data_IF_741641643552
#
_entry.id   IF_741641643552
#
_cell.length_a   1.000
_cell.length_b   1.000
_cell.length_c   1.000
_cell.angle_alpha   90.00
_cell.angle_beta   90.00
_cell.angle_gamma   90.00
#
_symmetry.space_group_name_H-M   'P 1'
#
loop_
_entity.id
_entity.type
_entity.pdbx_description
1 polymer ?
#
# COMPACT_ATOMS: atom_id res chain seq x y z
N UNK A 1 0.44 -10.59 -14.29
CA UNK A 1 -0.64 -10.00 -14.57
C UNK A 1 -1.30 -9.42 -13.47
N UNK A 2 -1.56 -7.72 -13.26
CA UNK A 2 -2.04 -7.45 -12.03
C UNK A 2 -3.17 -6.58 -12.18
N UNK A 3 -4.87 -7.29 -11.49
CA UNK A 3 -5.96 -6.70 -11.44
C UNK A 3 -6.44 -6.64 -10.06
N UNK A 4 -6.29 -5.62 -9.41
CA UNK A 4 -6.37 -5.21 -8.22
C UNK A 4 -7.15 -4.15 -7.65
N UNK A 5 -7.52 -3.24 -8.38
CA UNK A 5 -8.74 -1.92 -8.88
C UNK A 5 -9.56 -2.47 -7.49
N UNK A 6 -10.46 -3.64 -7.38
CA UNK A 6 -11.37 -3.92 -5.90
C UNK A 6 -10.96 -3.96 -4.77
N UNK A 7 -9.27 -3.71 -4.71
CA UNK A 7 -9.01 -3.50 -3.33
C UNK A 7 -8.62 -2.11 -3.10
N UNK A 8 -9.16 -1.14 -3.75
CA UNK A 8 -9.42 0.36 -3.13
C UNK A 8 -8.31 0.98 -2.97
N UNK A 9 -6.79 0.87 -3.45
CA UNK A 9 -5.18 0.93 -2.53
C UNK A 9 -5.63 2.59 -2.31
N UNK A 10 -5.99 3.12 -3.71
CA UNK A 10 -5.34 4.42 -3.76
C UNK A 10 -6.98 5.51 -2.53
N UNK A 11 -7.71 4.63 -2.58
CA UNK A 11 -9.09 5.20 -1.50
C UNK A 11 -9.32 4.80 0.18
N UNK A 12 -8.75 3.73 0.05
CA UNK A 12 -8.76 2.76 1.33
C UNK A 12 -7.93 2.63 2.13
N UNK A 13 -6.49 2.68 1.31
CA UNK A 13 -5.54 1.85 1.74
C UNK A 13 -4.33 3.19 2.05
N UNK A 14 -4.24 3.82 0.99
CA UNK A 14 -2.95 4.89 1.00
C UNK A 14 -3.25 5.88 2.21
N UNK A 15 -4.90 6.41 2.24
CA UNK A 15 -4.94 7.25 3.53
C UNK A 15 -4.36 6.85 4.70
N UNK A 16 -4.37 5.41 5.10
CA UNK A 16 -3.73 5.24 6.14
C UNK A 16 -2.78 5.22 6.38
N UNK A 17 -1.95 5.41 5.42
CA UNK A 17 -0.38 5.33 5.67
C UNK A 17 -0.01 6.38 5.37
N UNK A 18 -0.52 7.57 4.81
CA UNK A 18 -0.67 8.73 3.95
C UNK A 18 -0.06 9.74 6.01
N UNK A 19 0.99 9.67 5.97
CA UNK A 19 1.69 11.18 7.14
C UNK A 19 2.77 12.01 6.47
N UNK A 20 2.88 11.97 4.96
CA UNK A 20 3.80 12.97 4.22
C UNK A 20 3.03 14.65 4.72
N UNK A 21 3.88 15.23 4.58
CA UNK A 21 3.84 16.72 4.10
C UNK A 21 4.52 17.12 3.10
N UNK A 22 4.65 16.57 2.29
CA UNK A 22 5.09 17.28 1.03
C UNK A 22 3.70 16.15 -0.39
N UNK A 23 3.14 16.88 -1.31
CA UNK A 23 2.89 16.22 -2.89
C UNK A 23 3.74 15.35 -3.65
N UNK A 24 4.58 15.38 -3.31
CA UNK A 24 6.10 14.86 -3.96
C UNK A 24 6.19 13.52 -2.76
N UNK A 25 6.40 13.78 -1.55
CA UNK A 25 6.09 12.28 -1.04
C UNK A 25 5.03 11.91 -1.06
N UNK A 26 3.94 12.11 -1.12
CA UNK A 26 2.44 11.31 -1.30
C UNK A 26 2.35 10.66 -2.47
N UNK A 27 2.90 11.37 -3.82
CA UNK A 27 3.69 10.50 -4.98
C UNK A 27 4.25 9.71 -4.77
N UNK A 28 4.95 9.90 -4.25
CA UNK A 28 6.31 8.16 -3.83
C UNK A 28 5.83 7.86 -2.80
N UNK A 29 4.82 7.89 -2.37
CA UNK A 29 4.17 6.84 -1.19
C UNK A 29 3.34 6.28 -2.23
N UNK A 30 2.33 6.75 -3.20
CA UNK A 30 1.44 6.28 -3.96
C UNK A 30 2.77 4.91 -4.99
N UNK A 31 3.86 5.55 -5.51
CA UNK A 31 4.46 4.60 -6.06
C UNK A 31 4.80 3.18 -5.32
N UNK A 32 5.33 3.81 -3.98
CA UNK A 32 5.71 2.70 -3.21
C UNK A 32 4.43 1.85 -2.86
N UNK A 33 3.54 1.93 -3.12
CA UNK A 33 2.63 1.24 -2.58
C UNK A 33 1.86 0.11 -4.34
N UNK A 34 2.11 1.22 -4.99
CA UNK A 34 1.83 0.32 -6.43
C UNK A 34 2.77 -0.43 -7.11
N UNK A 35 3.96 0.06 -7.32
CA UNK A 35 5.02 -0.62 -8.33
C UNK A 35 5.69 -2.04 -6.96
N UNK A 36 4.99 -2.83 -7.38
CA UNK A 36 5.35 -4.74 -6.69
C UNK A 36 6.77 -4.65 -6.72
N UNK A 37 8.02 -4.96 -6.13
CA UNK A 37 9.09 -5.87 -6.32
C UNK A 37 8.87 -6.70 -7.76
N UNK A 38 9.59 -7.12 -8.61
CA UNK A 38 9.45 -8.27 -9.07
C UNK A 38 9.71 -9.68 -8.86
N UNK A 39 10.64 -9.82 -7.61
CA UNK A 39 10.88 -11.17 -6.85
C UNK A 39 11.08 -10.78 -5.59
N UNK A 40 11.26 -11.97 -4.87
CA UNK A 40 10.82 -11.79 -3.44
C UNK A 40 12.35 -10.78 -3.09
N UNK A 41 13.77 -11.05 -3.39
CA UNK A 41 15.10 -10.62 -2.65
C UNK A 41 14.98 -8.74 -2.58
N UNK A 42 13.69 -8.36 -3.86
CA UNK A 42 13.97 -7.16 -3.50
C UNK A 42 12.43 -6.63 -2.84
N UNK A 43 11.37 -7.84 -2.26
CA UNK A 43 10.26 -6.98 -1.42
C UNK A 43 11.31 -7.37 -0.06
N UNK A 44 12.01 -8.52 0.22
CA UNK A 44 12.38 -8.81 1.80
C UNK A 44 13.59 -7.36 2.10
N UNK A 45 14.23 -6.54 0.72
CA UNK A 45 14.96 -5.69 0.81
C UNK A 45 14.38 -4.54 1.28
N UNK A 46 12.92 -4.22 0.40
CA UNK A 46 12.18 -3.03 0.78
C UNK A 46 11.65 -3.04 1.99
N UNK A 47 11.21 -4.64 2.56
CA UNK A 47 10.95 -4.51 3.84
C UNK A 47 12.07 -4.20 4.92
N UNK A 48 13.13 -4.50 4.55
CA UNK A 48 14.80 -4.00 5.26
C UNK A 48 14.45 -2.81 5.79
N UNK A 49 14.45 -2.03 4.83
CA UNK A 49 14.00 -0.35 4.87
C UNK A 49 12.89 0.02 5.95
N UNK A 50 12.44 -0.42 6.10
CA UNK A 50 11.07 -0.37 6.93
C UNK A 50 11.18 -1.10 8.60
N UNK A 51 11.69 -2.00 8.26
CA UNK A 51 12.59 -2.46 8.96
C UNK A 51 13.49 -1.79 9.91
N UNK A 52 14.53 -1.55 9.66
CA UNK A 52 15.50 -0.49 9.59
C UNK A 52 15.07 1.03 10.47
N UNK A 53 13.90 1.52 9.58
CA UNK A 53 13.44 2.50 10.39
C UNK A 53 12.65 2.37 11.50
N UNK A 54 12.01 1.13 11.89
CA UNK A 54 10.92 0.82 12.66
C UNK A 54 12.33 0.52 13.80
N UNK A 55 13.21 0.03 13.97
CA UNK A 55 14.46 0.06 14.42
C UNK A 55 14.85 1.16 15.21
N UNK A 56 15.26 2.18 14.48
CA UNK A 56 15.52 3.32 14.71
C UNK A 56 14.35 4.71 15.17
N UNK A 57 13.28 3.75 15.41
CA UNK A 57 12.46 4.98 15.04
C UNK A 57 11.99 6.49 16.43
N UNK A 58 13.09 5.99 17.43
CA UNK A 58 13.51 6.92 18.32
C UNK A 58 13.78 8.35 17.71
N UNK A 59 14.60 8.05 16.49
CA UNK A 59 15.42 9.13 16.00
C UNK A 59 14.16 9.89 14.55
N UNK A 60 13.50 9.32 14.45
CA UNK A 60 12.52 9.62 13.13
C UNK A 60 11.04 9.84 13.48
N UNK A 61 10.74 9.30 14.89
CA UNK A 61 9.69 9.14 15.82
C UNK A 61 8.16 11.02 15.40
N UNK A 62 9.44 12.03 15.12
CA UNK A 62 9.27 13.49 16.01
C UNK A 62 9.87 13.80 14.21
N UNK A 63 10.07 13.40 12.93
CA UNK A 63 10.16 13.70 11.74
C UNK A 63 8.79 14.54 10.82
N UNK A 64 9.36 15.85 10.96
CA UNK A 64 8.34 17.21 10.81
C UNK A 64 9.46 18.10 10.08
N UNK A 65 8.67 19.32 9.16
CA UNK A 65 8.99 20.01 8.28
C UNK A 65 7.71 21.02 7.92
N UNK A 66 7.78 22.47 8.01
CA UNK A 66 6.68 22.83 7.08
C UNK A 66 6.84 23.27 5.75
N UNK A 67 5.74 22.30 5.06
CA UNK A 67 5.39 22.45 3.63
C UNK A 67 5.39 23.60 2.93
N UNK A 68 5.07 24.51 3.64
CA UNK A 68 5.35 26.33 2.69
C UNK A 68 7.15 26.03 2.74
N UNK A 69 7.58 26.21 3.99
CA UNK A 69 9.29 26.44 3.82
C UNK A 69 9.96 25.27 2.58
N UNK A 70 9.52 24.13 2.89
CA UNK A 70 9.90 23.53 1.73
C UNK A 70 9.62 23.52 0.46
N UNK A 71 8.51 23.92 0.17
CA UNK A 71 8.42 25.04 -0.97
C UNK A 71 8.90 26.04 -1.37
N UNK A 72 9.24 26.78 -0.58
CA UNK A 72 10.11 28.50 -0.78
C UNK A 72 11.30 28.12 -0.67
N UNK A 73 11.65 26.99 0.02
CA UNK A 73 13.17 26.44 -0.28
C UNK A 73 13.75 25.80 -1.67
N UNK A 74 12.57 24.36 -1.76
CA UNK A 74 13.19 23.94 -3.23
C UNK A 74 13.26 25.08 -4.47
N UNK A 75 12.43 25.62 -4.98
CA UNK A 75 12.14 26.66 -5.72
C UNK A 75 13.45 27.30 -5.32
N UNK A 76 13.65 28.20 -4.22
CA UNK A 76 15.22 28.55 -4.26
C UNK A 76 16.84 27.59 -4.54
N UNK A 77 16.82 27.01 -3.87
CA UNK A 77 17.27 25.90 -4.49
C UNK A 77 17.49 26.05 -6.07
N UNK A 78 16.60 25.51 -6.71
CA UNK A 78 16.15 25.23 -7.87
C UNK A 78 16.89 26.42 -8.78
N UNK A 79 16.29 27.42 -8.56
CA UNK A 79 16.43 28.66 -9.02
C UNK A 79 18.19 29.53 -9.44
N UNK A 80 18.89 29.01 -7.89
CA UNK A 80 20.44 29.21 -7.61
C UNK A 80 21.42 28.25 -8.52
N UNK A 81 20.89 26.83 -8.59
CA UNK A 81 21.20 25.62 -9.43
C UNK A 81 21.21 25.85 -10.64
N UNK A 82 19.90 26.50 -11.15
CA UNK A 82 19.55 26.60 -12.74
C UNK A 82 20.60 28.16 -13.18
N UNK A 83 20.97 28.65 -12.17
CA UNK A 83 22.02 30.01 -12.90
C UNK A 83 20.81 31.03 -13.37
N UNK A 84 19.14 31.31 -12.46
CA UNK A 84 18.72 32.08 -12.73
C UNK A 84 18.66 33.12 -11.80
N UNK A 85 19.48 33.08 -10.67
CA UNK A 85 20.16 33.75 -9.74
C UNK A 85 21.64 34.30 -10.07
N UNK A 86 22.07 34.07 -11.28
CA UNK A 86 23.76 34.66 -11.46
C UNK A 86 23.79 35.65 -10.70
N UNK A 87 23.03 36.80 -10.34
CA UNK A 87 24.00 38.09 -9.08
C UNK A 87 24.43 37.25 -7.97
N UNK A 88 23.84 36.48 -7.20
CA UNK A 88 24.11 36.12 -5.89
C UNK A 88 25.47 35.32 -6.06
N UNK A 89 25.79 34.81 -6.81
CA UNK A 89 27.54 33.60 -6.99
C UNK A 89 28.37 34.97 -6.88
N UNK A 90 28.07 36.59 -6.87
CA UNK A 90 29.04 37.57 -7.06
C UNK A 90 29.38 38.30 -6.15
N UNK A 91 30.56 38.39 -5.52
CA UNK A 91 30.24 39.24 -3.86
C UNK A 91 29.97 40.31 -4.38
N UNK A 92 30.56 41.15 -5.50
CA UNK A 92 30.29 42.55 -5.92
C UNK A 92 28.99 42.68 -6.16
N UNK A 93 28.50 42.16 -7.02
CA UNK A 93 26.93 42.31 -7.71
C UNK A 93 26.14 41.99 -6.55
N UNK A 94 26.59 40.60 -5.93
CA UNK A 94 25.55 40.90 -4.29
C UNK A 94 25.50 42.09 -3.80
N UNK A 95 26.64 42.21 -3.06
CA UNK A 95 27.03 43.69 -2.07
C UNK A 95 26.27 45.06 -2.82
N UNK A 96 25.99 45.36 -4.10
CA UNK A 96 25.79 46.37 -5.10
C UNK A 96 24.11 46.43 -5.12
N UNK A 97 23.64 44.81 -5.12
CA UNK A 97 22.01 44.72 -5.44
C UNK A 97 21.51 44.92 -4.14
N UNK A 98 22.31 44.44 -2.58
CA UNK A 98 21.82 44.75 -1.52
C UNK A 98 21.70 45.92 -0.84
N UNK A 99 22.77 47.12 -1.37
CA UNK A 99 22.85 48.67 -1.32
C UNK A 99 21.63 48.95 -1.79
N UNK A 100 21.36 48.58 -3.36
CA UNK A 100 20.27 49.53 -3.73
C UNK A 100 18.72 49.35 -3.34
N UNK A 101 18.37 48.23 -2.47
CA UNK A 101 17.05 48.11 -1.84
C UNK A 101 17.13 47.34 -0.56
N UNK A 102 16.79 48.13 0.37
CA UNK A 102 16.46 47.27 2.02
C UNK A 102 15.29 46.07 1.66
N UNK A 103 14.49 46.01 1.13
CA UNK A 103 13.44 45.66 0.87
C UNK A 103 14.26 44.37 0.32
N UNK A 104 14.82 44.50 -1.08
CA UNK A 104 15.72 43.94 -1.38
C UNK A 104 17.18 42.71 -0.39
N UNK A 105 17.46 43.58 0.50
CA UNK A 105 18.18 43.13 1.43
C UNK A 105 17.61 42.00 2.65
N UNK A 106 16.71 42.66 3.12
CA UNK A 106 15.83 41.57 3.87
C UNK A 106 15.05 40.55 3.12
N UNK A 107 14.54 40.52 1.83
CA UNK A 107 13.86 39.01 1.22
C UNK A 107 15.37 38.46 0.41
N UNK A 108 16.19 38.52 -0.35
CA UNK A 108 17.42 37.96 -0.10
C UNK A 108 17.59 36.66 1.14
N UNK A 109 18.27 37.80 2.15
CA UNK A 109 18.71 37.24 3.25
C UNK A 109 17.43 36.40 4.01
N UNK A 110 16.30 36.36 3.81
CA UNK A 110 15.28 35.63 4.24
C UNK A 110 15.58 34.48 3.59
N UNK A 111 15.74 33.66 2.44
CA UNK A 111 15.31 32.71 1.58
C UNK A 111 16.41 32.28 2.07
N UNK A 112 17.88 32.37 2.30
CA UNK A 112 19.15 31.80 2.71
C UNK A 112 19.21 31.51 4.30
N UNK A 113 18.61 32.43 5.12
CA UNK A 113 17.72 32.04 6.38
C UNK A 113 17.33 30.61 6.87
N UNK A 114 16.11 30.31 5.32
CA UNK A 114 15.20 29.48 5.42
C UNK A 114 15.82 28.47 5.19
N UNK A 115 16.48 28.50 3.93
CA UNK A 115 16.85 27.32 3.39
C UNK A 115 18.31 27.06 4.23
N UNK A 116 18.94 27.16 4.83
CA UNK A 116 20.27 27.27 5.57
C UNK A 116 19.18 26.19 7.03
N UNK A 117 18.21 27.16 7.49
CA UNK A 117 17.50 26.53 8.53
C UNK A 117 16.99 24.87 8.26
N UNK A 118 16.49 24.98 7.43
CA UNK A 118 15.93 23.43 6.77
C UNK A 118 16.65 22.56 6.75
N UNK A 119 17.76 22.58 5.53
CA UNK A 119 18.71 21.97 6.27
C UNK A 119 19.46 21.76 7.12
N UNK A 120 20.03 22.48 8.00
CA UNK A 120 20.30 22.33 9.30
C UNK A 120 19.14 21.46 10.04
N UNK A 121 18.33 21.69 9.85
CA UNK A 121 17.41 21.16 10.86
C UNK A 121 17.06 19.30 10.54
N UNK A 122 17.18 19.14 8.82
CA UNK A 122 17.52 18.01 8.11
C UNK A 122 18.42 17.03 8.69
N UNK A 123 19.64 17.83 8.43
CA UNK A 123 20.72 17.32 8.75
C UNK A 123 20.92 17.10 10.38
N UNK A 124 20.86 18.01 11.31
CA UNK A 124 20.94 17.33 12.43
C UNK A 124 20.27 16.73 13.18
N UNK A 125 19.04 16.90 13.05
CA UNK A 125 17.83 16.41 13.66
C UNK A 125 17.29 14.79 13.05
N UNK A 126 17.73 14.49 12.11
CA UNK A 126 17.41 13.34 11.48
C UNK A 126 18.69 12.77 10.74
N UNK A 127 18.68 13.09 9.41
CA UNK A 127 20.15 12.02 8.68
C UNK A 127 21.52 12.04 9.10
N UNK A 128 21.59 12.97 9.83
CA UNK A 128 23.27 12.74 11.34
C UNK A 128 23.05 11.53 12.07
N UNK A 129 21.70 11.78 12.63
CA UNK A 129 21.13 10.44 13.63
C UNK A 129 21.00 9.16 12.90
N UNK A 130 20.47 9.26 12.18
CA UNK A 130 20.23 7.86 11.75
C UNK A 130 21.35 7.27 11.09
N UNK A 131 21.66 5.64 12.27
CA UNK A 131 22.83 5.00 11.54
C UNK A 131 22.53 4.01 10.14
N UNK A 132 23.47 4.61 9.12
CA UNK A 132 23.23 3.89 7.56
C UNK A 132 23.51 2.53 7.58
N UNK A 133 24.07 1.92 9.02
CA UNK A 133 24.46 0.58 9.42
C UNK A 133 23.20 -0.44 8.92
N UNK A 134 21.86 -0.32 9.62
CA UNK A 134 21.08 -0.97 9.59
C UNK A 134 20.10 -0.77 8.80
N UNK A 135 19.95 -0.70 7.55
CA UNK A 135 19.33 -0.10 5.74
C UNK A 135 20.25 -1.35 5.26
N UNK A 136 19.71 -1.72 4.29
CA UNK A 136 19.83 -2.42 2.82
C UNK A 136 20.42 -1.62 2.24
N UNK A 137 21.37 -2.46 1.42
CA UNK A 137 22.05 -1.66 0.09
C UNK A 137 21.76 -0.60 -1.02
N UNK A 138 20.51 -0.42 -1.27
CA UNK A 138 19.47 0.30 -2.02
C UNK A 138 19.25 1.78 -1.33
N UNK A 139 18.99 1.10 0.21
CA UNK A 139 18.15 1.96 1.15
C UNK A 139 19.75 3.32 1.49
N UNK A 140 20.58 2.51 2.16
CA UNK A 140 21.96 2.73 2.07
C UNK A 140 22.57 4.40 1.21
N UNK A 141 22.25 3.67 -0.45
CA UNK A 141 22.84 4.66 -1.20
C UNK A 141 21.96 6.14 -1.43
N UNK A 142 20.45 5.68 -1.06
CA UNK A 142 20.19 7.12 -1.21
C UNK A 142 19.93 7.67 0.28
N UNK A 143 20.65 7.20 1.52
CA UNK A 143 20.65 8.18 2.40
C UNK A 143 22.40 9.05 2.44
N UNK A 144 22.99 8.38 1.70
CA UNK A 144 24.38 8.92 1.40
C UNK A 144 24.15 9.59 0.05
N UNK A 145 23.67 10.17 -0.73
CA UNK A 145 22.99 10.96 -1.52
C UNK A 145 22.34 12.11 -0.35
N UNK A 146 21.48 11.60 0.34
CA UNK A 146 20.80 12.82 1.41
C UNK A 146 22.04 13.64 2.32
N UNK A 147 22.85 12.56 3.05
CA UNK A 147 24.41 13.39 3.06
C UNK A 147 25.05 13.71 3.06
N UNK A 148 25.44 13.67 1.74
CA UNK A 148 26.59 13.97 0.97
C UNK A 148 25.90 15.57 0.59
N UNK A 149 24.95 15.70 0.10
CA UNK A 149 24.72 16.72 0.02
C UNK A 149 24.56 17.96 1.21
N UNK A 150 24.01 17.37 2.16
CA UNK A 150 23.87 18.17 3.40
C UNK A 150 25.03 18.95 4.01
N UNK A 151 26.30 17.88 4.05
CA UNK A 151 27.68 18.03 4.37
C UNK A 151 28.09 19.19 3.67
N UNK A 152 27.95 19.12 2.36
CA UNK A 152 29.09 20.11 1.46
C UNK A 152 28.57 21.56 1.94
N UNK A 153 27.44 22.04 2.57
CA UNK A 153 27.36 23.69 3.53
C UNK A 153 27.59 24.42 4.81
N UNK A 154 27.79 23.41 5.24
CA UNK A 154 28.77 23.36 6.70
C UNK A 154 27.70 23.52 7.43
N UNK A 155 26.50 23.49 7.20
CA UNK A 155 25.38 23.80 8.21
C UNK A 155 25.44 24.27 9.33
N UNK A 156 25.93 23.70 10.02
CA UNK A 156 25.96 24.03 11.75
C UNK A 156 27.04 25.66 12.11
N UNK A 157 27.91 25.88 11.18
CA UNK A 157 28.83 27.06 11.48
C UNK A 157 27.96 28.29 10.67
N UNK A 158 27.15 28.14 9.76
CA UNK A 158 26.53 28.78 8.69
C UNK A 158 25.36 28.97 9.76
N UNK A 159 24.52 28.49 10.72
CA UNK A 159 23.40 28.35 11.09
C UNK A 159 23.76 29.27 12.50
N UNK A 160 25.03 28.65 13.26
CA UNK A 160 25.48 29.73 14.36
C UNK A 160 25.73 31.25 14.13
N UNK A 161 25.95 31.41 13.11
CA UNK A 161 26.12 32.74 12.68
C UNK A 161 24.94 33.60 12.41
N UNK A 162 23.72 32.52 11.81
CA UNK A 162 22.52 32.93 11.97
C UNK A 162 22.11 33.71 13.25
N UNK A 163 22.22 32.73 14.00
CA UNK A 163 21.73 33.00 15.45
C UNK A 163 22.85 33.95 16.63
N UNK A 164 23.44 34.61 15.79
CA UNK A 164 24.61 35.35 17.05
C UNK A 164 24.19 36.85 15.83
N UNK A 165 23.84 36.69 14.43
CA UNK A 165 23.22 37.87 14.17
C UNK A 165 24.35 38.28 13.19
N UNK A 166 25.46 37.45 13.00
CA UNK A 166 26.67 37.24 12.10
C UNK A 166 26.75 36.87 10.26
N UNK A 167 25.40 36.75 10.12
CA UNK A 167 25.14 36.77 8.84
C UNK A 167 25.04 37.11 7.58
N UNK A 168 26.84 37.87 7.45
CA UNK A 168 26.65 38.70 6.34
C UNK A 168 26.64 38.20 4.85
N UNK A 169 26.18 39.29 4.07
CA UNK A 169 26.42 39.32 2.51
C UNK A 169 27.86 38.61 2.11
N UNK A 170 28.71 38.69 2.76
CA UNK A 170 30.04 37.05 2.44
C UNK A 170 29.49 36.31 2.46
N UNK A 171 28.51 35.81 3.60
CA UNK A 171 28.52 34.23 3.90
C UNK A 171 27.68 33.75 2.92
N UNK A 172 26.34 34.76 2.86
CA UNK A 172 25.41 34.68 1.83
C UNK A 172 26.02 34.20 0.57
N UNK A 173 27.00 34.30 -0.05
CA UNK A 173 27.81 34.70 -1.07
C UNK A 173 28.38 33.07 -1.21
N UNK A 174 29.48 32.46 -0.16
CA UNK A 174 29.92 31.43 0.05
C UNK A 174 28.87 30.59 0.19
N UNK A 175 27.88 30.83 0.46
CA UNK A 175 26.60 29.71 0.51
C UNK A 175 26.20 29.65 -0.79
N UNK A 176 26.16 30.53 -1.44
CA UNK A 176 25.52 30.91 -2.97
C UNK A 176 26.18 29.96 -3.83
N UNK A 177 27.47 30.27 -3.71
CA UNK A 177 29.04 29.58 -4.51
C UNK A 177 28.89 27.81 -4.83
N UNK A 178 28.63 27.50 -2.98
CA UNK A 178 29.00 25.90 -2.97
C UNK A 178 27.16 25.70 -4.10
N UNK A 179 26.15 26.38 -3.48
CA UNK A 179 24.93 25.59 -4.22
C UNK A 179 25.17 26.02 -5.29
N UNK A 180 26.08 26.94 -6.31
CA UNK A 180 25.83 26.73 -7.80
C UNK A 180 26.74 26.11 -8.43
N UNK A 181 27.85 25.37 -7.33
CA UNK A 181 28.15 24.13 -7.66
C UNK A 181 27.72 22.83 -7.72
N UNK A 182 26.26 22.89 -7.07
CA UNK A 182 25.82 21.78 -7.41
C UNK A 182 24.90 21.89 -8.64
N UNK A 183 25.57 20.59 -9.39
CA UNK A 183 24.89 20.05 -11.08
C UNK A 183 22.92 20.25 -10.66
N UNK A 184 22.19 20.39 -11.54
CA UNK A 184 20.75 20.10 -11.83
C UNK A 184 20.33 19.01 -11.61
N UNK A 185 21.13 17.75 -11.79
CA UNK A 185 21.20 16.07 -11.17
C UNK A 185 21.09 15.99 -10.20
N UNK A 186 22.43 16.56 -9.45
CA UNK A 186 22.75 16.36 -8.05
C UNK A 186 21.61 16.50 -7.01
N UNK A 187 21.03 18.22 -7.52
CA UNK A 187 19.69 18.55 -6.66
C UNK A 187 18.71 18.27 -6.87
N UNK A 188 18.26 17.27 -7.97
CA UNK A 188 17.09 16.13 -8.53
C UNK A 188 17.17 14.72 -7.57
N UNK A 189 18.50 14.50 -7.29
CA UNK A 189 18.90 13.64 -7.03
C UNK A 189 18.52 13.19 -5.37
N UNK A 190 18.97 14.27 -4.52
CA UNK A 190 18.91 15.09 -3.49
C UNK A 190 16.97 14.84 -2.96
N UNK A 191 16.57 15.59 -3.81
CA UNK A 191 15.34 15.87 -3.48
C UNK A 191 14.33 14.26 -3.80
N UNK A 192 14.28 13.07 -4.85
CA UNK A 192 14.64 11.92 -4.84
C UNK A 192 14.75 11.20 -4.07
N UNK A 193 15.97 11.29 -3.36
CA UNK A 193 16.23 10.32 -2.41
C UNK A 193 15.20 10.80 -1.01
N UNK A 194 15.20 12.18 -0.87
CA UNK A 194 14.08 12.96 0.27
C UNK A 194 13.14 12.32 0.41
N UNK A 195 12.45 12.72 -0.88
CA UNK A 195 10.69 12.35 -1.11
C UNK A 195 10.46 10.64 -1.02
N UNK A 196 11.70 9.79 -1.04
CA UNK A 196 11.47 8.45 -0.97
C UNK A 196 11.69 7.94 0.26
N UNK A 197 12.55 8.93 1.40
CA UNK A 197 12.53 8.52 2.63
C UNK A 197 11.37 9.41 3.18
N UNK A 198 10.89 10.45 3.13
CA UNK A 198 9.89 10.64 3.63
C UNK A 198 8.51 9.32 3.64
N UNK A 199 8.58 9.31 2.03
CA UNK A 199 7.27 7.94 1.79
C UNK A 199 7.81 6.74 2.74
N UNK A 200 8.75 6.21 3.01
CA UNK A 200 9.01 5.65 3.89
C UNK A 200 8.74 5.29 5.05
N UNK A 201 9.39 6.42 5.43
CA UNK A 201 8.77 7.40 6.65
C UNK A 201 7.08 7.05 7.28
N UNK A 202 6.61 7.60 6.30
CA UNK A 202 5.32 7.78 6.01
C UNK A 202 4.37 6.32 6.72
N UNK A 203 4.94 5.28 5.12
CA UNK A 203 4.55 3.95 5.38
C UNK A 203 4.93 3.55 6.92
N UNK A 204 6.22 3.64 7.15
CA UNK A 204 6.55 3.41 8.75
C UNK A 204 5.52 3.47 9.65
N UNK A 205 4.97 4.72 9.62
CA UNK A 205 4.49 5.23 10.55
C UNK A 205 2.85 4.76 10.80
N UNK A 206 2.50 4.44 9.67
CA UNK A 206 0.67 4.21 9.45
C UNK A 206 0.88 2.63 10.00
N UNK A 207 2.08 2.04 9.41
CA UNK A 207 2.02 0.35 9.43
C UNK A 207 2.04 -0.05 10.84
N UNK A 208 3.14 0.99 11.84
CA UNK A 208 3.65 0.90 13.37
C UNK A 208 2.01 1.22 14.25
N UNK A 209 1.56 2.39 13.76
CA UNK A 209 0.06 2.86 14.30
C UNK A 209 -1.16 1.58 13.70
N UNK A 210 -1.03 0.99 13.16
CA UNK A 210 -2.02 0.01 12.91
C UNK A 210 -1.95 -1.91 13.06
N UNK A 211 -0.80 -1.54 13.44
CA UNK A 211 0.20 -3.07 13.98
C UNK A 211 0.48 -3.82 13.28
N UNK A 212 0.44 -2.86 11.62
CA UNK A 212 0.66 -3.97 10.65
C UNK A 212 1.82 -5.06 10.88
N UNK A 213 2.09 -5.83 10.47
CA UNK A 213 3.45 -7.21 10.42
C UNK A 213 4.04 -7.72 9.38
N UNK A 214 5.38 -7.92 9.22
CA UNK A 214 5.88 -8.07 8.03
C UNK A 214 5.73 -9.65 7.85
N UNK A 215 5.41 -9.83 6.46
CA UNK A 215 5.32 -10.95 5.77
C UNK A 215 6.35 -11.69 5.15
N UNK A 216 6.36 -13.19 5.47
CA UNK A 216 7.36 -14.12 4.89
C UNK A 216 6.57 -14.36 3.42
N UNK A 217 8.03 -15.07 2.94
CA UNK A 217 7.26 -15.92 1.45
C UNK A 217 7.50 -17.21 1.75
N UNK A 218 7.58 -18.13 1.13
CA UNK A 218 7.61 -19.37 1.10
C UNK A 218 7.13 -20.87 -0.04
N UNK A 219 7.80 -21.77 0.20
CA UNK A 219 7.72 -22.21 -1.19
C UNK A 219 6.50 -22.69 -1.56
N UNK A 220 5.35 -22.94 -1.00
CA UNK A 220 4.06 -23.64 -1.37
C UNK A 220 3.06 -23.50 0.21
N UNK A 221 1.84 -23.25 -0.41
CA UNK A 221 0.56 -23.24 0.71
C UNK A 221 0.62 -21.58 1.16
N UNK A 222 -0.75 -21.30 1.54
CA UNK A 222 -0.96 -19.51 2.25
C UNK A 222 -1.32 -20.24 3.69
N UNK A 223 -0.35 -19.09 4.67
CA UNK A 223 -0.88 -18.74 6.14
C UNK A 223 -1.37 -17.24 6.55
N UNK A 224 -2.60 -17.06 7.13
CA UNK A 224 -2.91 -15.31 7.64
C UNK A 224 -3.24 -16.09 8.46
N UNK A 225 -2.68 -15.68 9.70
CA UNK A 225 -3.90 -15.24 11.38
C UNK A 225 -3.36 -14.61 11.60
N UNK A 226 -4.89 -14.39 12.27
CA UNK A 226 -5.95 -13.05 12.50
C UNK A 226 -6.03 -11.97 11.75
N UNK A 227 -6.00 -12.57 10.36
CA UNK A 227 -6.34 -11.48 9.34
C UNK A 227 -7.66 -11.04 9.61
N UNK A 228 -7.15 -9.56 9.13
CA UNK A 228 -8.56 -8.18 8.95
C UNK A 228 -8.57 -7.69 8.15
N UNK A 229 -9.44 -6.70 7.48
CA UNK A 229 -9.82 -5.43 6.64
C UNK A 229 -9.62 -4.37 7.53
N UNK A 230 -8.65 -3.19 7.57
CA UNK A 230 -7.98 -2.14 8.15
C UNK A 230 -9.33 -1.53 8.38
N UNK A 231 -9.66 -1.04 7.17
CA UNK A 231 -11.18 -0.01 7.12
C UNK A 231 -12.48 -0.46 8.26
N UNK A 232 -12.43 -1.70 8.98
CA UNK A 232 -13.44 -2.40 9.91
C UNK A 232 -12.78 -1.32 11.22
N UNK A 233 -13.78 -0.73 11.66
CA UNK A 233 -13.45 0.16 12.82
C UNK A 233 -13.61 -0.76 13.82
N UNK A 234 -14.27 -2.63 14.10
CA UNK A 234 -14.04 -3.62 15.27
C UNK A 234 -14.04 -4.21 13.95
N UNK A 235 -12.90 -5.15 13.67
CA UNK A 235 -13.15 -5.63 12.68
C UNK A 235 -12.74 -7.56 13.70
N UNK A 236 -13.53 -8.81 12.89
CA UNK A 236 -13.72 -10.00 13.56
C UNK A 236 -11.86 -10.64 12.92
N UNK A 237 -11.15 -10.68 13.10
CA UNK A 237 -10.24 -11.56 12.43
C UNK A 237 -10.01 -13.06 12.87
N UNK A 238 -9.81 -13.34 11.40
CA UNK A 238 -9.94 -14.70 10.98
C UNK A 238 -8.63 -15.21 10.35
N UNK A 239 -8.57 -16.88 10.47
CA UNK A 239 -7.67 -17.28 10.32
C UNK A 239 -7.69 -18.37 8.85
N UNK A 240 -6.67 -18.42 7.76
CA UNK A 240 -6.59 -19.15 6.83
C UNK A 240 -5.36 -19.62 6.31
N UNK A 241 -5.37 -20.92 6.84
CA UNK A 241 -4.21 -22.18 6.54
C UNK A 241 -4.52 -22.62 5.36
N UNK A 242 -3.74 -22.89 4.28
CA UNK A 242 -3.88 -23.97 3.06
C UNK A 242 -2.51 -24.48 2.94
N UNK A 243 -3.08 -25.90 3.26
CA UNK A 243 -1.48 -26.85 2.97
C UNK A 243 -0.87 -26.43 1.70
N UNK A 244 0.24 -27.01 1.34
CA UNK A 244 0.86 -26.53 -0.21
C UNK A 244 -0.30 -27.37 -1.07
N UNK A 245 -0.60 -28.72 -0.74
CA UNK A 245 -1.69 -29.57 -1.53
C UNK A 245 -2.81 -28.44 -2.07
N UNK A 246 -3.30 -27.30 -1.30
CA UNK A 246 -4.17 -26.52 -0.92
C UNK A 246 -4.35 -25.37 -2.47
N UNK A 247 -4.94 -25.29 -3.00
CA UNK A 247 -4.92 -24.64 -4.23
C UNK A 247 -6.13 -23.77 -4.50
N UNK A 248 -7.27 -24.25 -4.12
CA UNK A 248 -8.78 -24.05 -4.55
C UNK A 248 -9.78 -23.47 -2.97
N UNK A 249 -10.26 -22.48 -2.63
CA UNK A 249 -10.77 -22.30 -2.04
C UNK A 249 -12.31 -22.35 -2.19
N UNK A 250 -13.40 -22.81 -1.81
CA UNK A 250 -14.79 -22.48 -1.89
C UNK A 250 -15.03 -21.72 -0.71
N UNK A 251 -15.57 -20.66 -0.79
CA UNK A 251 -16.18 -19.61 0.30
C UNK A 251 -17.79 -19.81 0.24
N UNK A 252 -18.69 -20.41 1.18
CA UNK A 252 -19.85 -20.37 1.10
C UNK A 252 -20.75 -19.54 2.25
N UNK A 253 -22.04 -19.20 1.74
CA UNK A 253 -22.47 -18.36 2.94
C UNK A 253 -23.59 -17.56 2.32
N UNK A 254 -24.50 -17.41 3.40
CA UNK A 254 -25.71 -16.10 2.73
C UNK A 254 -25.23 -14.89 2.30
N UNK A 255 -25.96 -14.00 1.45
CA UNK A 255 -25.67 -12.65 1.09
C UNK A 255 -26.06 -11.82 2.57
N UNK A 256 -24.67 -10.87 2.85
CA UNK A 256 -24.88 -10.57 4.07
C UNK A 256 -23.98 -10.72 4.82
N UNK A 257 -23.38 -12.03 4.66
CA UNK A 257 -22.57 -12.23 5.57
C UNK A 257 -21.09 -12.51 5.76
N UNK A 258 -20.42 -11.09 4.64
CA UNK A 258 -19.29 -10.61 4.83
C UNK A 258 -18.63 -11.43 3.86
N UNK A 259 -18.59 -12.08 3.10
CA UNK A 259 -17.79 -13.16 1.83
C UNK A 259 -16.84 -11.62 1.30
N UNK A 260 -17.36 -11.16 0.41
CA UNK A 260 -16.39 -9.69 -0.01
C UNK A 260 -15.55 -9.15 0.73
N UNK A 261 -16.15 -9.00 2.21
CA UNK A 261 -14.80 -8.07 3.11
C UNK A 261 -13.93 -9.26 3.30
N UNK A 262 -14.32 -10.08 3.45
CA UNK A 262 -13.04 -11.26 3.89
C UNK A 262 -12.17 -11.96 3.15
N UNK A 263 -12.68 -11.85 1.68
CA UNK A 263 -12.15 -12.20 0.25
C UNK A 263 -11.15 -10.82 0.29
N UNK A 264 -11.53 -9.81 0.10
CA UNK A 264 -10.89 -8.41 0.42
C UNK A 264 -9.81 -8.42 1.02
N UNK A 265 -10.29 -8.81 2.29
CA UNK A 265 -8.87 -9.21 3.55
C UNK A 265 -7.48 -9.58 3.37
N UNK A 266 -8.43 -10.80 2.53
CA UNK A 266 -7.06 -12.17 2.04
C UNK A 266 -6.22 -11.45 0.64
N UNK A 267 -7.19 -11.15 -0.17
CA UNK A 267 -6.42 -9.79 -1.13
C UNK A 267 -5.71 -8.88 -0.91
N UNK A 268 -5.97 -8.51 0.20
CA UNK A 268 -5.53 -6.89 0.66
C UNK A 268 -3.72 -7.36 1.11
N UNK A 269 -4.09 -8.88 1.84
CA UNK A 269 -2.82 -9.20 2.90
C UNK A 269 -1.56 -9.34 1.74
N UNK A 270 -2.33 -10.44 0.37
CA UNK A 270 -1.52 -11.12 -0.05
C UNK A 270 -0.78 -9.94 -1.04
N UNK A 271 -1.76 -8.84 -1.35
CA UNK A 271 -0.69 -7.89 -2.19
C UNK A 271 -0.02 -6.95 -1.59
N UNK A 272 -0.35 -6.59 0.15
CA UNK A 272 0.72 -5.81 0.50
C UNK A 272 2.01 -6.38 0.75
N UNK A 273 1.89 -8.03 1.10
CA UNK A 273 2.84 -8.75 1.31
C UNK A 273 3.88 -8.68 -0.05
N UNK A 274 3.19 -8.92 -1.64
CA UNK A 274 4.40 -8.18 -2.63
C UNK A 274 4.33 -6.94 -2.66
N UNK A 275 4.02 -5.94 -2.25
CA UNK A 275 4.11 -4.27 -2.18
C UNK A 275 5.36 -4.15 -1.35
N UNK A 276 6.04 -5.66 -0.18
CA UNK A 276 7.28 -5.38 0.61
C UNK A 276 6.74 -3.95 1.76
N UNK A 277 5.70 -4.17 2.52
CA UNK A 277 4.66 -3.50 3.44
C UNK A 277 4.44 -4.50 4.64
N UNK A 278 3.51 -4.30 5.49
CA UNK A 278 3.34 -4.86 6.43
C UNK A 278 1.80 -5.21 6.34
N UNK A 279 1.65 -6.44 6.54
CA UNK A 279 0.09 -6.32 6.06
C UNK A 279 -0.71 -6.72 7.66
N UNK A 280 -2.31 -6.57 7.37
CA UNK A 280 -3.31 -6.03 8.01
C UNK A 280 -3.27 -7.54 8.94
N UNK A 281 -2.58 -8.20 9.46
CA UNK A 281 -2.29 -9.40 10.31
C UNK A 281 -1.38 -9.97 11.28
N UNK A 282 -1.86 -10.83 12.11
CA UNK A 282 -0.87 -11.44 13.32
C UNK A 282 0.48 -12.01 12.65
N UNK A 283 0.16 -12.95 11.27
CA UNK A 283 1.39 -13.70 10.79
C UNK A 283 1.15 -13.59 9.48
N UNK A 284 1.54 -14.13 8.50
CA UNK A 284 1.18 -13.78 6.95
C UNK A 284 2.79 -14.83 6.25
N UNK A 285 3.03 -16.08 5.98
CA UNK A 285 3.28 -16.39 5.02
C UNK A 285 2.70 -17.15 3.34
N UNK A 286 2.87 -16.56 2.80
CA UNK A 286 2.76 -16.61 0.71
C UNK A 286 3.82 -17.47 0.76
N UNK A 287 3.18 -17.88 -1.04
CA UNK A 287 4.47 -18.04 -1.77
C UNK A 287 4.63 -16.76 -2.82
N UNK A 288 5.18 -16.51 -3.63
CA UNK A 288 5.56 -15.23 -4.26
C UNK A 288 4.59 -15.41 -5.68
N UNK A 289 3.55 -14.85 -6.41
CA UNK A 289 2.71 -14.77 -7.10
C UNK A 289 3.44 -14.00 -8.12
N UNK A 290 3.54 -14.30 -9.48
CA UNK A 290 3.57 -13.42 -10.60
C UNK A 290 2.52 -12.54 -11.22
N UNK A 291 1.42 -13.10 -10.67
CA UNK A 291 -0.07 -12.69 -11.08
C UNK A 291 -1.02 -12.44 -9.86
N UNK A 292 -1.38 -11.32 -9.81
CA UNK A 292 -2.69 -10.65 -8.47
C UNK A 292 -3.90 -10.61 -9.00
N UNK A 293 -4.78 -11.19 -8.59
CA UNK A 293 -6.40 -10.98 -9.43
C UNK A 293 -7.12 -10.58 -7.89
N UNK A 294 -8.17 -9.38 -8.16
CA UNK A 294 -8.86 -9.32 -6.78
C UNK A 294 -10.20 -9.41 -7.52
N UNK A 295 -11.29 -9.87 -8.08
CA UNK A 295 -12.47 -9.14 -8.88
C UNK A 295 -13.36 -9.69 -8.09
N UNK A 296 -13.84 -8.88 -7.07
CA UNK A 296 -14.82 -8.83 -5.80
C UNK A 296 -16.05 -8.15 -6.53
N UNK A 297 -16.33 -6.91 -7.15
CA UNK A 297 -17.37 -6.00 -7.57
C UNK A 297 -17.24 -5.71 -9.01
N UNK A 298 -18.38 -6.35 -9.93
CA UNK A 298 -18.11 -5.67 -11.17
C UNK A 298 -19.72 -5.24 -11.28
N UNK A 299 -20.25 -4.98 -10.39
CA UNK A 299 -21.45 -3.92 -10.16
C UNK A 299 -21.02 -2.71 -10.01
N UNK A 300 -21.24 -1.72 -11.13
CA UNK A 300 -22.05 -0.50 -10.98
C UNK A 300 -22.05 -0.08 -12.31
N UNK A 301 -23.04 -0.75 -13.46
CA UNK A 301 -23.35 -0.10 -14.52
C UNK A 301 -24.61 -0.49 -14.58
N UNK A 302 -26.00 0.42 -14.42
CA UNK A 302 -27.31 -0.55 -14.57
C UNK A 302 -27.62 -0.83 -16.07
N UNK A 303 -26.67 -0.59 -17.22
CA UNK A 303 -26.83 -0.70 -18.57
C UNK A 303 -26.86 -1.81 -19.34
N UNK A 304 -26.32 -2.89 -18.65
CA UNK A 304 -25.74 -3.89 -19.48
C UNK A 304 -25.83 -5.55 -18.78
N UNK A 305 -26.53 -6.26 -18.21
CA UNK A 305 -26.42 -6.99 -18.30
C UNK A 305 -25.71 -8.71 -18.27
N UNK A 306 -25.53 -8.61 -19.94
CA UNK A 306 -24.54 -9.03 -20.90
C UNK A 306 -23.59 -8.78 -20.30
N UNK A 307 -23.04 -7.73 -20.54
CA UNK A 307 -21.66 -7.31 -20.36
C UNK A 307 -20.84 -7.69 -19.29
N UNK A 308 -21.92 -7.93 -18.07
CA UNK A 308 -21.16 -8.48 -16.46
C UNK A 308 -21.11 -9.91 -16.70
N UNK A 309 -22.00 -10.92 -17.03
CA UNK A 309 -21.43 -11.88 -17.01
C UNK A 309 -20.52 -12.75 -17.87
N UNK A 310 -20.37 -11.45 -19.36
CA UNK A 310 -19.23 -11.37 -20.18
C UNK A 310 -18.10 -11.36 -19.46
N UNK A 311 -17.98 -10.19 -18.91
CA UNK A 311 -16.70 -9.54 -18.11
C UNK A 311 -16.12 -10.45 -16.80
N UNK A 312 -17.08 -11.31 -16.53
CA UNK A 312 -16.63 -12.38 -15.15
C UNK A 312 -15.99 -13.41 -16.14
N UNK A 313 -16.30 -14.06 -17.19
CA UNK A 313 -16.07 -14.87 -17.96
C UNK A 313 -14.31 -14.63 -18.52
N UNK A 314 -14.41 -13.25 -19.27
CA UNK A 314 -13.29 -12.66 -19.39
C UNK A 314 -12.32 -12.25 -18.36
N UNK A 315 -12.37 -12.11 -17.17
CA UNK A 315 -11.67 -12.22 -16.25
C UNK A 315 -10.96 -13.51 -15.43
N UNK A 316 -12.09 -14.55 -15.56
CA UNK A 316 -11.27 -16.16 -15.49
C UNK A 316 -10.86 -16.61 -16.54
N UNK A 317 -10.99 -16.23 -17.94
CA UNK A 317 -10.09 -16.34 -18.89
C UNK A 317 -8.46 -15.95 -18.70
N UNK A 318 -8.55 -14.62 -18.34
CA UNK A 318 -7.46 -14.32 -18.39
C UNK A 318 -6.74 -14.71 -17.22
N UNK A 319 -7.00 -15.23 -16.25
CA UNK A 319 -6.59 -15.44 -14.84
C UNK A 319 -6.48 -17.45 -15.10
N UNK A 320 -6.31 -17.74 -16.20
CA UNK A 320 -6.38 -19.14 -16.86
C UNK A 320 -5.15 -19.15 -17.63
N UNK A 321 -5.55 -18.17 -18.50
CA UNK A 321 -3.97 -17.93 -19.45
C UNK A 321 -2.61 -17.30 -18.74
N UNK A 322 -2.69 -16.81 -17.91
CA UNK A 322 -1.72 -16.35 -16.69
C UNK A 322 -1.52 -17.92 -15.98
N UNK A 323 -2.47 -18.58 -15.19
CA UNK A 323 -2.25 -19.72 -15.05
C UNK A 323 -0.85 -20.39 -15.97
N UNK A 324 -1.48 -20.78 -16.96
CA UNK A 324 -0.53 -21.29 -18.10
C UNK A 324 0.53 -20.81 -18.12
N UNK A 325 0.94 -19.48 -17.95
CA UNK A 325 2.14 -19.15 -18.20
C UNK A 325 3.38 -19.59 -17.09
N UNK A 326 4.68 -19.44 -17.06
CA UNK A 326 5.76 -20.46 -15.86
C UNK A 326 5.26 -19.20 -14.94
N UNK A 327 4.93 -19.32 -13.63
CA UNK A 327 4.54 -18.50 -12.48
C UNK A 327 3.29 -19.42 -11.71
N UNK A 328 2.79 -18.13 -10.88
CA UNK A 328 1.90 -19.08 -9.96
C UNK A 328 0.93 -17.46 -9.98
N UNK A 329 -0.14 -17.86 -9.72
CA UNK A 329 -1.20 -16.91 -9.88
C UNK A 329 -1.92 -17.24 -8.08
N UNK A 330 -2.16 -15.74 -7.86
CA UNK A 330 -3.34 -15.92 -6.58
C UNK A 330 -5.00 -14.58 -7.42
N UNK A 331 -5.64 -15.26 -7.34
CA UNK A 331 -6.63 -14.95 -7.78
C UNK A 331 -8.11 -15.15 -6.82
N UNK A 332 -8.76 -14.35 -7.00
CA UNK A 332 -9.76 -14.03 -5.87
C UNK A 332 -11.26 -13.48 -6.33
N UNK A 333 -12.47 -14.20 -6.59
CA UNK A 333 -13.36 -14.13 -7.41
C UNK A 333 -14.80 -14.29 -6.51
N UNK A 334 -15.65 -13.14 -6.49
CA UNK A 334 -16.83 -13.01 -5.52
C UNK A 334 -18.16 -12.99 -6.32
N UNK A 335 -18.57 -14.30 -6.23
CA UNK A 335 -20.02 -14.61 -6.35
C UNK A 335 -19.89 -14.94 -8.42
N UNK A 336 -19.45 -15.79 -8.72
CA UNK A 336 -19.03 -15.98 -10.37
C UNK A 336 -20.75 -16.43 -10.81
N UNK A 337 -20.45 -15.80 -11.98
CA UNK A 337 -21.88 -16.60 -12.70
C UNK A 337 -23.27 -15.95 -12.52
N UNK A 338 -23.50 -14.75 -11.89
CA UNK A 338 -24.45 -14.91 -11.02
C UNK A 338 -25.16 -14.34 -11.81
N UNK A 339 -24.84 -13.71 -13.33
CA UNK A 339 -26.21 -13.26 -14.39
C UNK A 339 -26.73 -13.80 -15.59
N UNK A 340 -26.45 -15.43 -15.15
CA UNK A 340 -26.92 -16.59 -15.79
C UNK A 340 -28.12 -16.94 -14.88
N UNK A 341 -28.92 -18.31 -15.42
CA UNK A 341 -29.83 -19.17 -15.26
C UNK A 341 -29.20 -20.06 -13.78
N UNK A 342 -30.08 -20.50 -13.39
CA UNK A 342 -28.83 -21.25 -11.61
C UNK A 342 -28.05 -22.71 -12.03
N UNK A 343 -29.08 -23.13 -13.09
CA UNK A 343 -28.54 -24.68 -13.43
C UNK A 343 -27.81 -24.28 -14.43
N UNK A 344 -26.91 -23.33 -15.06
CA UNK A 344 -26.14 -23.36 -16.10
C UNK A 344 -24.96 -22.87 -15.15
N UNK A 345 -25.42 -21.33 -14.36
CA UNK A 345 -24.23 -21.12 -13.52
C UNK A 345 -23.89 -22.62 -12.45
N UNK A 346 -24.52 -23.12 -11.81
CA UNK A 346 -23.85 -24.62 -11.18
C UNK A 346 -23.19 -24.91 -11.86
N UNK A 347 -23.72 -25.55 -13.24
CA UNK A 347 -22.83 -26.82 -14.19
C UNK A 347 -21.21 -25.82 -14.39
N UNK A 348 -21.62 -24.94 -15.05
CA UNK A 348 -20.39 -23.82 -15.46
C UNK A 348 -19.21 -23.54 -13.93
N UNK A 349 -19.81 -22.79 -13.08
CA UNK A 349 -18.71 -23.16 -11.61
C UNK A 349 -18.53 -24.39 -11.23
N UNK A 350 -19.68 -25.72 -11.37
CA UNK A 350 -18.67 -27.08 -11.48
C UNK A 350 -17.61 -27.35 -12.31
N UNK A 351 -17.32 -26.88 -13.73
CA UNK A 351 -16.23 -27.11 -14.22
C UNK A 351 -14.71 -25.76 -14.29
N UNK A 352 -15.54 -24.80 -13.66
CA UNK A 352 -14.50 -23.55 -12.54
C UNK A 352 -13.34 -24.48 -11.67
N UNK A 353 -14.52 -24.86 -11.13
CA UNK A 353 -13.68 -25.25 -9.49
C UNK A 353 -12.67 -26.48 -10.33
N UNK A 354 -13.11 -27.43 -10.77
CA UNK A 354 -12.43 -29.06 -11.71
C UNK A 354 -11.06 -28.51 -12.53
N UNK A 355 -11.52 -27.08 -13.00
CA UNK A 355 -10.20 -26.70 -14.03
C UNK A 355 -9.36 -25.91 -13.13
N UNK A 356 -9.65 -25.29 -12.15
CA UNK A 356 -8.65 -24.60 -11.28
C UNK A 356 -8.31 -25.24 -10.29
N UNK A 357 -8.76 -26.68 -9.96
CA UNK A 357 -7.73 -27.93 -9.24
C UNK A 357 -6.49 -28.34 -10.16
N UNK A 358 -6.29 -28.03 -11.33
CA UNK A 358 -5.94 -28.76 -12.28
C UNK A 358 -3.97 -27.75 -12.28
N UNK A 359 -4.58 -26.65 -11.36
CA UNK A 359 -3.41 -25.47 -11.22
C UNK A 359 -2.64 -25.28 -9.88
N UNK A 360 -1.90 -26.84 -9.52
CA UNK A 360 -1.96 -26.58 -8.14
C UNK A 360 -0.57 -25.74 -7.61
N UNK A 361 0.38 -25.19 -8.20
CA UNK A 361 1.20 -24.48 -7.47
C UNK A 361 0.59 -22.73 -7.77
N UNK A 362 -0.80 -22.50 -8.07
CA UNK A 362 -1.46 -21.64 -7.96
C UNK A 362 -2.49 -21.71 -6.62
N UNK A 363 -3.57 -20.11 -6.64
CA UNK A 363 -3.83 -20.39 -5.36
C UNK A 363 -5.18 -19.19 -5.60
N UNK A 364 -6.62 -20.02 -5.71
CA UNK A 364 -8.12 -19.33 -5.97
C UNK A 364 -8.68 -19.24 -4.99
N UNK A 365 -9.42 -18.30 -4.90
CA UNK A 365 -10.68 -18.13 -3.96
C UNK A 365 -11.69 -17.47 -4.40
N UNK A 366 -12.61 -18.65 -4.74
CA UNK A 366 -14.24 -18.21 -5.12
C UNK A 366 -14.74 -18.09 -3.98
N UNK A 367 -16.28 -16.89 -4.20
CA UNK A 367 -17.18 -17.01 -2.87
C UNK A 367 -18.31 -17.75 -3.73
N UNK A 368 -19.47 -18.19 -3.37
CA UNK A 368 -20.55 -18.52 -4.19
C UNK A 368 -21.83 -18.77 -2.96
N UNK A 369 -22.99 -18.59 -3.23
CA UNK A 369 -24.28 -18.76 -2.79
C UNK A 369 -25.05 -20.38 -3.19
N UNK A 370 -24.21 -20.74 -3.93
CA UNK A 370 -24.71 -21.90 -4.79
C UNK A 370 -24.94 -23.43 -3.64
N UNK A 371 -25.57 -23.50 -2.77
CA UNK A 371 -25.51 -24.25 -1.87
C UNK A 371 -25.69 -25.89 -2.36
N UNK A 372 -25.96 -26.22 -3.79
CA UNK A 372 -26.08 -27.50 -4.55
C UNK A 372 -24.92 -27.96 -4.62
N UNK A 373 -24.11 -26.97 -4.77
CA UNK A 373 -22.73 -27.16 -5.01
C UNK A 373 -21.89 -28.47 -4.07
N UNK A 374 -22.82 -28.46 -3.15
CA UNK A 374 -22.09 -29.94 -1.58
C UNK A 374 -22.08 -30.58 -2.12
N UNK A 375 -23.59 -31.51 -2.83
CA UNK A 375 -23.77 -32.83 -3.07
C UNK A 375 -23.10 -32.62 -4.66
N UNK A 376 -22.85 -31.82 -5.64
CA UNK A 376 -22.53 -32.34 -6.77
C UNK A 376 -21.33 -32.02 -7.21
N UNK A 377 -20.37 -31.71 -6.35
CA UNK A 377 -18.68 -31.52 -6.65
C UNK A 377 -18.43 -33.44 -5.68
N UNK A 378 -17.51 -33.64 -6.81
CA UNK A 378 -16.82 -34.63 -6.12
C UNK A 378 -15.44 -34.58 -5.30
N UNK A 379 -14.80 -35.22 -4.81
CA UNK A 379 -13.87 -35.20 -4.08
C UNK A 379 -12.25 -34.40 -4.69
N UNK A 380 -12.23 -33.24 -4.63
CA UNK A 380 -10.57 -33.13 -4.99
C UNK A 380 -9.93 -32.77 -4.37
N UNK A 381 -8.76 -33.45 -5.20
CA UNK A 381 -7.53 -32.90 -4.40
C UNK A 381 -7.23 -31.46 -4.30
N UNK A 382 -6.53 -30.74 -3.31
CA UNK A 382 -6.36 -29.72 -3.35
C UNK A 382 -7.80 -28.33 -3.03
N UNK A 383 -9.40 -29.06 -2.88
CA UNK A 383 -10.39 -28.08 -2.99
C UNK A 383 -10.38 -28.23 -1.36
N UNK A 384 -10.93 -26.90 -1.14
CA UNK A 384 -11.21 -26.78 0.62
C UNK A 384 -12.28 -26.02 0.44
N UNK A 385 -13.09 -26.06 1.34
CA UNK A 385 -14.62 -25.36 1.69
C UNK A 385 -14.27 -24.77 2.90
N UNK A 386 -15.15 -23.64 2.89
CA UNK A 386 -15.36 -22.91 3.99
C UNK A 386 -17.07 -21.82 3.99
N UNK A 387 -17.15 -21.60 5.27
CA UNK A 387 -17.85 -21.07 5.38
C UNK A 387 -18.25 -19.83 6.40
N UNK A 388 -18.82 -18.38 6.07
CA UNK A 388 -19.43 -17.84 7.21
C UNK A 388 -20.16 -17.60 8.30
N UNK A 389 -19.98 -18.51 9.30
CA UNK A 389 -20.40 -18.74 10.74
C UNK A 389 -21.99 -18.06 10.89
N UNK A 390 -23.01 -18.43 10.66
CA UNK A 390 -23.87 -17.68 11.13
C UNK A 390 -24.83 -18.90 11.83
N UNK A 391 -25.43 -18.20 12.77
CA UNK A 391 -26.53 -19.08 13.84
C UNK A 391 -27.31 -18.14 13.90
N UNK A 392 -28.79 -18.84 13.90
CA UNK A 392 -30.24 -18.33 14.55
C UNK A 392 -29.91 -18.26 15.81
N UNK A 393 -30.44 -17.03 16.64
CA UNK A 393 -30.88 -16.84 18.04
C UNK A 393 -31.93 -16.48 17.94
N UNK A 394 -32.99 -16.79 18.87
CA UNK A 394 -34.79 -16.79 18.74
C UNK A 394 -35.02 -16.25 17.05
N UNK A 395 -35.42 -17.19 16.26
CA UNK A 395 -35.08 -17.11 14.74
C UNK A 395 -35.16 -15.89 14.06
N UNK A 396 -33.63 -15.13 14.78
CA UNK A 396 -33.17 -13.91 13.73
C UNK A 396 -31.88 -14.59 13.57
N UNK A 397 -30.76 -14.41 11.87
CA UNK A 397 -29.65 -14.92 12.21
C UNK A 397 -28.86 -14.16 12.61
N UNK A 398 -28.02 -14.23 13.04
CA UNK A 398 -26.68 -13.95 13.89
C UNK A 398 -25.26 -14.03 13.02
N UNK A 399 -24.80 -12.63 12.07
CA UNK A 399 -23.29 -13.60 11.75
C UNK A 399 -22.66 -12.95 12.34
N UNK A 400 -21.36 -14.20 13.05
CA UNK A 400 -20.48 -14.01 13.82
C UNK A 400 -19.21 -13.20 13.15
N UNK A 401 -18.92 -13.63 11.46
CA UNK A 401 -18.51 -13.20 10.93
C UNK A 401 -17.02 -13.85 11.14
N UNK A 402 -17.30 -15.27 12.03
CA UNK A 402 -16.17 -16.30 11.89
C UNK A 402 -16.20 -17.16 10.73
N UNK A 403 -14.30 -16.81 10.19
CA UNK A 403 -14.59 -18.16 8.68
C UNK A 403 -14.54 -19.77 9.72
N UNK A 404 -15.22 -20.72 9.09
CA UNK A 404 -15.09 -22.35 9.96
C UNK A 404 -14.99 -22.95 8.56
N UNK A 405 -14.02 -24.10 8.54
CA UNK A 405 -13.96 -24.90 7.13
C UNK A 405 -15.89 -25.80 7.48
N UNK A 406 -15.81 -26.15 6.05
CA UNK A 406 -17.18 -26.89 5.36
C UNK A 406 -18.17 -25.89 5.07
N UNK A 407 -19.23 -26.37 4.85
CA UNK A 407 -20.41 -26.00 3.65
C UNK A 407 -20.91 -25.01 5.02
N UNK A 408 -21.72 -24.10 4.52
CA UNK A 408 -22.89 -23.28 5.22
C UNK A 408 -24.08 -23.96 5.36
N UNK A 409 -25.13 -24.08 6.63
CA UNK A 409 -26.36 -25.39 6.72
C UNK A 409 -27.28 -24.15 6.45
N UNK A 410 -27.43 -22.59 6.55
CA UNK A 410 -28.29 -22.12 6.68
C UNK A 410 -28.93 -21.43 5.45
N UNK A 411 -30.35 -21.60 5.34
CA UNK A 411 -31.19 -20.78 4.13
C UNK A 411 -31.77 -19.83 5.08
N UNK A 412 -30.96 -18.47 4.80
CA UNK A 412 -31.79 -17.16 5.64
C UNK A 412 -32.89 -16.41 4.82
N UNK A 413 -32.98 -16.31 3.51
CA UNK A 413 -33.76 -16.11 2.82
C UNK A 413 -35.33 -16.57 3.27
N UNK A 414 -35.51 -17.73 3.76
CA UNK A 414 -36.83 -18.15 3.78
C UNK A 414 -36.92 -17.88 5.77
N UNK A 415 -36.15 -17.80 6.21
CA UNK A 415 -36.36 -17.11 8.03
C UNK A 415 -36.18 -15.95 8.21
N UNK A 416 -35.68 -15.21 7.16
CA UNK A 416 -36.23 -13.93 7.35
C UNK A 416 -38.02 -13.52 7.09
N UNK A 417 -37.97 -14.20 5.49
CA UNK A 417 -39.85 -13.61 4.92
C UNK A 417 -40.64 -14.49 5.93
N UNK A 418 -40.36 -15.47 6.52
CA UNK A 418 -41.41 -15.62 7.87
C UNK A 418 -41.21 -14.88 8.87
N UNK A 419 -39.91 -14.38 9.37
CA UNK A 419 -39.92 -13.66 10.14
C UNK A 419 -40.93 -12.13 10.57
N UNK A 420 -40.38 -11.44 8.99
CA UNK A 420 -41.34 -10.23 8.62
C UNK A 420 -42.42 -10.26 8.76
N UNK A 421 -43.63 -11.54 9.26
CA UNK A 421 -44.64 -11.53 8.89
C UNK A 421 -45.48 -11.53 7.24
N UNK A 422 -44.63 -11.59 6.14
CA UNK A 422 -44.97 -11.61 5.16
C UNK A 422 -45.86 -12.85 4.59
N UNK A 423 -45.73 -13.85 5.49
CA UNK A 423 -46.75 -15.67 5.25
C UNK A 423 -48.12 -15.10 5.26
N UNK A 424 -48.36 -13.92 6.73
CA UNK A 424 -49.72 -13.85 7.28
C UNK A 424 -50.18 -12.88 5.96
N UNK A 425 -49.42 -11.77 5.81
CA UNK A 425 -49.91 -10.56 4.70
C UNK A 425 -50.38 -11.08 3.34
N UNK A 426 -49.65 -12.40 2.53
CA UNK A 426 -50.06 -12.71 1.93
C UNK A 426 -51.28 -13.84 2.07
N UNK A 427 -52.02 -14.38 2.68
CA UNK A 427 -53.09 -14.90 2.89
C UNK A 427 -54.15 -13.85 2.44
N UNK A 428 -55.14 -13.89 1.60
CA UNK A 428 -56.03 -13.10 1.10
C UNK A 428 -57.26 -12.91 1.47
#
# INVERSE_FOLDING_TARGET
>A
MLLVDDLRLETDILPLLNFTYSHEGEAALGRLLRELPPTVVQVEEKQAVFRALLGQWHVVAEFSYSRIQLAEVQRFLHEVVSGQLALETNRLRLAARLLLSEEARYRSRARYVQAIQLLRRLEQHYFRCLDPAGFPPGGKVRLAVIGRFLERFSLADTAAAIAEDQFSAGRMVVFAQQLAAVSPEELADFWAAFFWFEACWSAAKGMRQLGFTFPGFQAAGLHLAEFYHPMLPAPVKNTLDLDPTDNLVLLTGPNMSGKSTLLRAVGLCVYLAHAGLGVPAAACRVPFYSSIVVALNLADSLSRGYSHFMAEIQNLKRVLEAAQEPGRVFAVFDELFRGTNSDDALDITRATVAGLAGFPQSCFLISTHLLQLESQLPDQPGLRTYCIECTLHAGVPVFSYRLRPGWSNLKIGRVLFDKVGLPELLRP
#
